data_IF_596659563249
#
_entry.id   IF_596659563249
#
_cell.length_a   1.000
_cell.length_b   1.000
_cell.length_c   1.000
_cell.angle_alpha   90.00
_cell.angle_beta   90.00
_cell.angle_gamma   90.00
#
_symmetry.space_group_name_H-M   'P 1'
#
loop_
_entity.id
_entity.type
_entity.pdbx_description
1 polymer ?
#
# COMPACT_ATOMS: atom_id res chain seq x y z
N UNK A 1 -40.13 -8.52 -19.66
CA UNK A 1 -38.26 -8.90 -18.98
C UNK A 1 -37.27 -8.72 -19.88
N UNK A 2 -36.75 -7.48 -19.75
CA UNK A 2 -35.71 -6.79 -20.64
C UNK A 2 -35.28 -5.35 -19.90
N UNK A 3 -34.08 -5.30 -19.18
CA UNK A 3 -33.47 -4.44 -18.19
C UNK A 3 -32.61 -4.60 -17.42
N UNK A 4 -31.48 -6.05 -17.52
CA UNK A 4 -30.50 -6.16 -16.87
C UNK A 4 -29.20 -6.16 -17.30
N UNK A 5 -28.95 -5.64 -18.88
CA UNK A 5 -28.02 -5.70 -19.73
C UNK A 5 -27.09 -4.03 -19.60
N UNK A 6 -27.64 -3.82 -18.87
CA UNK A 6 -27.13 -2.19 -19.05
C UNK A 6 -26.37 -1.45 -17.82
N UNK A 7 -26.53 -2.66 -16.63
CA UNK A 7 -25.73 -2.17 -15.26
C UNK A 7 -24.30 -2.87 -15.44
N UNK A 8 -23.86 -4.29 -16.10
CA UNK A 8 -22.78 -4.90 -16.17
C UNK A 8 -21.61 -4.76 -17.38
N UNK A 9 -22.54 -3.54 -18.31
CA UNK A 9 -21.02 -3.19 -19.48
C UNK A 9 -20.65 -2.30 -19.19
N UNK A 10 -21.34 -1.14 -17.92
CA UNK A 10 -20.32 -0.26 -17.57
C UNK A 10 -18.85 -0.05 -16.24
N UNK A 11 -18.60 -1.53 -16.46
CA UNK A 11 -17.53 -1.86 -15.56
C UNK A 11 -16.24 -1.57 -16.36
N UNK A 12 -15.92 -0.84 -16.37
CA UNK A 12 -14.70 -0.30 -16.99
C UNK A 12 -13.54 -1.60 -17.23
N UNK A 13 -13.82 -2.48 -18.41
CA UNK A 13 -12.28 -3.19 -18.87
C UNK A 13 -11.36 -2.04 -18.37
N UNK A 14 -10.23 -2.37 -17.52
CA UNK A 14 -8.71 -1.82 -17.15
C UNK A 14 -8.06 -2.00 -17.97
N UNK A 15 -7.94 -0.82 -18.75
CA UNK A 15 -6.94 -1.23 -20.09
C UNK A 15 -5.67 -1.49 -19.62
N UNK A 16 -4.78 -2.30 -20.49
CA UNK A 16 -3.93 -2.94 -20.76
C UNK A 16 -2.54 -2.04 -20.07
N UNK A 17 -3.01 -0.73 -20.85
CA UNK A 17 -1.87 -0.02 -20.32
C UNK A 17 -1.84 0.58 -18.86
N UNK A 18 -3.35 0.87 -18.10
CA UNK A 18 -3.72 1.27 -17.00
C UNK A 18 -2.85 -0.07 -15.85
N UNK A 19 -3.45 -1.17 -15.86
CA UNK A 19 -2.69 -2.21 -15.60
C UNK A 19 -0.92 -2.38 -15.18
N UNK A 20 -0.51 -2.32 -16.47
CA UNK A 20 0.75 -1.54 -16.50
C UNK A 20 1.07 -0.51 -15.58
N UNK A 21 0.69 0.54 -15.89
CA UNK A 21 0.89 1.66 -14.58
C UNK A 21 0.77 1.20 -13.16
N UNK A 22 -0.33 0.50 -13.13
CA UNK A 22 -0.58 0.11 -11.45
C UNK A 22 0.83 -0.87 -10.85
N UNK A 23 1.41 -2.25 -12.12
CA UNK A 23 2.06 -3.03 -11.51
C UNK A 23 3.79 -1.90 -11.19
N UNK A 24 3.52 -0.91 -12.43
CA UNK A 24 4.89 0.11 -12.03
C UNK A 24 4.72 0.44 -10.84
N UNK A 25 3.83 1.36 -10.43
CA UNK A 25 3.11 2.41 -9.03
C UNK A 25 3.88 1.16 -7.88
N UNK A 26 3.55 -0.32 -8.35
CA UNK A 26 3.98 -0.95 -7.09
C UNK A 26 5.12 -1.60 -6.99
N UNK A 27 5.77 -1.59 -7.87
CA UNK A 27 7.30 -1.90 -8.36
C UNK A 27 7.79 -0.85 -7.78
N UNK A 28 7.62 0.52 -7.18
CA UNK A 28 8.22 1.77 -7.56
C UNK A 28 7.99 1.75 -5.76
N UNK A 29 6.80 1.61 -5.22
CA UNK A 29 6.36 1.77 -3.70
C UNK A 29 7.37 1.02 -3.06
N UNK A 30 7.65 -0.38 -3.91
CA UNK A 30 9.02 -1.23 -3.35
C UNK A 30 10.46 -0.99 -3.55
N UNK A 31 10.48 0.20 -4.36
CA UNK A 31 11.94 0.30 -4.27
C UNK A 31 12.51 -0.15 -5.98
N UNK A 32 11.52 -1.10 -6.28
CA UNK A 32 12.23 -2.05 -7.37
C UNK A 32 11.83 -0.95 -9.11
N UNK A 33 12.71 -1.35 -9.72
CA UNK A 33 13.19 -0.89 -11.21
C UNK A 33 11.70 -0.80 -12.28
N UNK A 34 11.62 0.31 -13.15
CA UNK A 34 10.34 0.22 -14.21
C UNK A 34 10.48 -1.25 -14.64
N UNK A 35 11.37 -2.07 -14.81
CA UNK A 35 11.59 -3.41 -15.38
C UNK A 35 10.97 -4.57 -14.39
N UNK A 36 10.91 -4.21 -13.16
CA UNK A 36 10.07 -5.21 -12.31
C UNK A 36 8.72 -5.07 -12.45
N UNK A 37 8.49 -3.56 -12.45
CA UNK A 37 6.87 -3.33 -13.36
C UNK A 37 6.52 -4.13 -14.01
N UNK A 38 7.10 -4.47 -15.31
CA UNK A 38 6.68 -5.06 -16.51
C UNK A 38 6.17 -6.67 -16.11
N UNK A 39 7.51 -6.90 -15.26
CA UNK A 39 7.42 -8.26 -14.70
C UNK A 39 6.30 -8.27 -14.12
N UNK A 40 6.11 -7.50 -13.09
CA UNK A 40 5.08 -7.84 -12.20
C UNK A 40 3.29 -7.93 -13.28
N UNK A 41 3.23 -7.02 -14.24
CA UNK A 41 2.51 -7.14 -15.55
C UNK A 41 2.47 -8.60 -16.04
N UNK A 42 3.42 -9.05 -16.40
CA UNK A 42 3.21 -10.26 -17.22
C UNK A 42 2.41 -11.30 -16.04
N UNK A 43 3.44 -11.02 -14.88
CA UNK A 43 3.02 -12.52 -13.74
C UNK A 43 1.54 -12.58 -13.26
N UNK A 44 1.22 -11.25 -13.78
CA UNK A 44 -0.54 -11.05 -12.82
C UNK A 44 -1.33 -11.17 -13.89
N UNK A 45 -0.91 -11.24 -15.21
CA UNK A 45 -1.96 -11.62 -16.68
C UNK A 45 -1.98 -12.99 -17.18
N UNK A 46 -1.27 -13.72 -16.18
CA UNK A 46 -1.44 -15.40 -16.09
C UNK A 46 -2.88 -15.46 -15.92
N UNK A 47 -3.40 -16.80 -17.12
CA UNK A 47 -5.12 -16.96 -17.25
C UNK A 47 -4.75 -17.28 -15.10
N UNK A 48 -4.22 -17.99 -14.86
CA UNK A 48 -4.32 -18.49 -13.65
C UNK A 48 -4.07 -18.03 -12.48
N UNK A 49 -5.28 -17.58 -11.97
CA UNK A 49 -5.70 -16.35 -11.01
C UNK A 49 -5.29 -16.80 -9.43
N UNK A 50 -4.50 -16.77 -8.63
CA UNK A 50 -4.00 -17.35 -7.49
C UNK A 50 -5.20 -17.33 -6.80
N UNK A 51 -5.38 -18.04 -5.89
CA UNK A 51 -6.33 -18.70 -4.93
C UNK A 51 -6.18 -18.46 -3.77
N UNK A 52 -7.21 -17.40 -3.14
CA UNK A 52 -6.88 -16.72 -1.93
C UNK A 52 -8.42 -17.50 -0.87
N UNK A 53 -7.45 -17.45 0.17
CA UNK A 53 -8.58 -17.52 1.57
C UNK A 53 -8.59 -16.88 2.10
N UNK A 54 -9.34 -16.08 2.78
CA UNK A 54 -9.34 -14.80 3.74
C UNK A 54 -10.23 -15.17 4.46
N UNK A 55 -9.63 -15.64 5.92
CA UNK A 55 -10.43 -15.94 7.15
C UNK A 55 -10.31 -14.74 8.40
N UNK A 56 -11.51 -14.28 8.50
CA UNK A 56 -11.59 -13.33 9.63
C UNK A 56 -11.50 -13.75 11.01
N UNK A 57 -10.77 -13.66 12.20
CA UNK A 57 -11.25 -13.76 13.56
C UNK A 57 -11.97 -12.57 14.24
N UNK A 58 -11.41 -12.44 15.56
CA UNK A 58 -11.23 -11.01 16.42
C UNK A 58 -10.86 -9.64 15.79
N UNK A 59 -11.76 -9.40 14.78
CA UNK A 59 -11.50 -8.50 13.54
C UNK A 59 -12.69 -7.03 14.12
N UNK A 60 -12.52 -6.09 13.36
CA UNK A 60 -13.67 -5.05 13.14
C UNK A 60 -13.72 -4.96 11.54
N UNK A 61 -13.03 -5.17 10.63
CA UNK A 61 -13.78 -5.58 9.24
C UNK A 61 -12.24 -4.39 8.94
N UNK A 62 -11.72 -3.72 9.41
CA UNK A 62 -10.98 -1.95 9.31
C UNK A 62 -9.88 -2.60 8.03
N UNK A 63 -9.24 -3.81 8.25
CA UNK A 63 -8.44 -3.92 7.56
C UNK A 63 -9.01 -4.34 6.10
N UNK A 64 -10.37 -4.89 5.75
CA UNK A 64 -10.90 -5.14 4.82
C UNK A 64 -11.40 -3.69 4.40
N UNK A 65 -11.65 -3.27 4.91
CA UNK A 65 -12.27 -1.68 4.45
C UNK A 65 -11.21 -1.09 3.90
N UNK A 66 -9.85 -1.36 4.56
CA UNK A 66 -8.88 -0.21 4.07
C UNK A 66 -8.64 -1.12 2.64
N UNK A 67 -8.39 -2.56 2.20
CA UNK A 67 -8.14 -3.04 1.07
C UNK A 67 -9.23 -2.78 -0.04
N UNK A 68 -11.21 -2.31 0.96
CA UNK A 68 -11.85 -1.63 -0.50
C UNK A 68 -11.22 -0.01 -0.73
N UNK A 69 -10.66 0.62 0.04
CA UNK A 69 -9.99 1.64 -0.30
C UNK A 69 -8.78 1.88 -1.31
N UNK A 70 -8.67 1.05 -1.45
CA UNK A 70 -7.53 0.80 -2.45
C UNK A 70 -7.49 1.40 -3.99
N UNK A 71 -7.05 2.40 -4.75
CA UNK A 71 -7.17 3.12 -5.85
C UNK A 71 -6.75 2.22 -7.24
N UNK A 72 -5.50 2.02 -6.96
CA UNK A 72 -4.57 0.81 -7.50
C UNK A 72 -3.96 -0.25 -7.02
N UNK A 73 -4.47 -1.06 -7.44
CA UNK A 73 -5.82 -1.49 -7.89
C UNK A 73 -6.83 -1.41 -7.33
N UNK A 74 -8.21 -1.30 -8.04
CA UNK A 74 -9.41 -1.18 -7.17
C UNK A 74 -9.51 -2.50 -6.86
N UNK A 75 -10.59 -2.63 -5.81
CA UNK A 75 -10.80 -3.44 -5.16
C UNK A 75 -11.46 -4.65 -6.64
N UNK A 76 -12.20 -4.52 -7.07
CA UNK A 76 -12.88 -5.08 -8.60
C UNK A 76 -11.95 -5.55 -9.76
N UNK A 77 -10.84 -4.90 -9.75
CA UNK A 77 -9.75 -5.17 -10.33
C UNK A 77 -8.77 -6.23 -9.90
N UNK A 78 -8.59 -6.07 -8.58
CA UNK A 78 -8.07 -6.89 -7.47
C UNK A 78 -8.81 -9.01 -7.40
N UNK A 79 -9.97 -8.42 -7.35
CA UNK A 79 -10.70 -9.88 -6.98
C UNK A 79 -11.09 -10.32 -8.48
N UNK A 80 -11.62 -9.51 -9.36
CA UNK A 80 -11.97 -9.93 -11.16
C UNK A 80 -10.65 -10.47 -11.79
N UNK A 81 -9.70 -9.80 -11.57
CA UNK A 81 -8.53 -9.78 -12.43
C UNK A 81 -7.10 -10.41 -11.91
N UNK A 82 -6.72 -10.26 -10.35
CA UNK A 82 -5.28 -10.59 -9.99
C UNK A 82 -5.27 -11.73 -9.33
N UNK A 83 -6.64 -12.23 -8.42
CA UNK A 83 -6.96 -13.18 -7.10
C UNK A 83 -8.46 -13.58 -7.86
N UNK A 84 -7.97 -15.34 -7.32
CA UNK A 84 -9.40 -15.87 -7.10
C UNK A 84 -9.61 -15.63 -5.64
N UNK A 85 -10.64 -14.97 -5.19
CA UNK A 85 -11.08 -15.35 -3.97
C UNK A 85 -12.05 -16.49 -3.28
N UNK A 86 -11.64 -17.08 -2.82
CA UNK A 86 -12.28 -18.32 -2.76
C UNK A 86 -13.23 -18.27 -1.55
N UNK A 87 -12.81 -17.77 -0.23
CA UNK A 87 -13.49 -17.03 0.62
C UNK A 87 -13.31 -15.99 1.48
N UNK A 88 -14.36 -15.45 2.16
CA UNK A 88 -14.17 -13.92 2.87
C UNK A 88 -15.94 -14.12 3.49
N UNK A 89 -15.62 -13.65 5.00
CA UNK A 89 -17.22 -14.19 5.44
C UNK A 89 -17.41 -12.93 5.44
N UNK A 90 -16.85 -11.39 4.63
CA UNK A 90 -17.64 -10.46 4.20
C UNK A 90 -18.35 -10.45 3.00
N UNK A 91 -17.36 -10.68 2.20
CA UNK A 91 -17.47 -9.87 0.66
C UNK A 91 -17.54 -11.35 -0.19
N UNK A 92 -17.88 -12.65 0.83
CA UNK A 92 -18.56 -13.86 -0.37
C UNK A 92 -20.19 -13.81 -0.16
N UNK A 93 -20.71 -14.34 -1.23
CA UNK A 93 -22.02 -14.03 -1.48
C UNK A 93 -22.66 -15.74 -0.91
N UNK A 94 -21.86 -16.41 -0.71
CA UNK A 94 -22.43 -17.49 0.16
C UNK A 94 -22.47 -17.71 1.54
N UNK A 95 -23.15 -17.93 2.19
CA UNK A 95 -23.39 -18.23 3.67
C UNK A 95 -23.85 -19.83 4.37
N UNK A 96 -23.49 -20.00 5.53
CA UNK A 96 -24.01 -21.42 6.37
C UNK A 96 -23.13 -22.24 5.60
N UNK A 97 -24.18 -23.17 5.80
CA UNK A 97 -22.96 -24.42 4.97
C UNK A 97 -22.52 -24.42 3.89
N UNK A 98 -23.02 -24.12 2.50
CA UNK A 98 -22.65 -23.69 1.44
C UNK A 98 -20.88 -22.61 1.71
N UNK A 99 -21.41 -21.78 2.18
CA UNK A 99 -19.39 -20.97 2.95
C UNK A 99 -18.50 -21.77 3.09
N UNK A 100 -18.92 -22.71 4.34
CA UNK A 100 -18.02 -23.72 4.58
C UNK A 100 -17.96 -24.84 3.72
N UNK A 101 -18.79 -25.32 2.92
CA UNK A 101 -18.29 -26.05 2.22
C UNK A 101 -16.91 -25.64 0.79
N UNK A 102 -17.71 -24.43 0.67
CA UNK A 102 -16.85 -23.35 -0.61
C UNK A 102 -15.34 -23.08 0.21
N UNK A 103 -15.21 -23.16 1.69
CA UNK A 103 -14.04 -22.92 2.34
C UNK A 103 -13.08 -24.27 2.11
N UNK A 104 -14.02 -25.04 2.85
CA UNK A 104 -12.89 -26.78 2.90
C UNK A 104 -13.20 -27.35 1.17
N UNK A 105 -13.79 -27.06 0.06
CA UNK A 105 -13.69 -27.41 -1.46
C UNK A 105 -12.22 -26.51 -1.77
N UNK A 106 -12.21 -25.43 -1.26
CA UNK A 106 -10.80 -24.64 -1.55
C UNK A 106 -9.84 -25.14 -1.31
N UNK A 107 -10.14 -25.42 0.19
CA UNK A 107 -8.36 -26.18 0.67
C UNK A 107 -8.03 -27.24 0.20
N UNK A 108 -8.48 -28.02 -0.11
CA UNK A 108 -8.83 -29.26 -0.75
C UNK A 108 -8.27 -29.20 -1.96
N UNK A 109 -8.76 -28.42 -3.19
CA UNK A 109 -8.94 -28.24 -4.53
C UNK A 109 -7.59 -27.12 -4.50
N UNK A 110 -6.81 -26.42 -4.01
CA UNK A 110 -5.74 -25.77 -4.25
C UNK A 110 -4.47 -26.07 -2.64
N UNK A 111 -4.62 -27.26 -2.42
CA UNK A 111 -3.91 -27.47 -1.69
C UNK A 111 -1.98 -27.06 -1.73
N UNK A 112 -1.54 -26.45 -1.21
CA UNK A 112 -0.10 -26.01 -1.50
C UNK A 112 -0.39 -25.03 -2.54
N UNK A 113 -0.92 -24.36 -2.72
CA UNK A 113 -1.72 -23.22 -4.05
C UNK A 113 -1.70 -22.31 -3.59
N UNK A 114 -2.69 -22.32 -2.46
CA UNK A 114 -3.52 -21.06 -2.09
C UNK A 114 -2.82 -20.14 -0.99
N UNK A 115 -2.89 -18.91 -1.14
CA UNK A 115 -2.50 -17.65 0.26
C UNK A 115 -3.34 -17.88 0.95
N UNK A 116 -3.42 -18.31 2.52
CA UNK A 116 -3.93 -17.84 3.60
C UNK A 116 -3.64 -16.28 4.21
N UNK A 117 -4.81 -15.19 4.26
CA UNK A 117 -4.99 -14.43 4.82
C UNK A 117 -5.64 -14.46 5.93
N UNK A 118 -5.33 -13.86 7.37
CA UNK A 118 -5.74 -14.34 8.02
C UNK A 118 -6.17 -12.38 8.90
N UNK A 119 -6.91 -12.13 9.15
CA UNK A 119 -7.53 -11.14 9.31
C UNK A 119 -8.12 -10.81 10.95
N UNK A 120 -7.53 -10.46 11.99
CA UNK A 120 -8.19 -10.42 13.38
C UNK A 120 -7.20 -11.46 14.34
N UNK A 121 -6.94 -11.16 15.69
CA UNK A 121 -7.21 -12.00 16.49
C UNK A 121 -7.02 -12.82 16.76
N UNK A 122 -6.49 -14.26 17.61
CA UNK A 122 -6.88 -15.67 17.53
C UNK A 122 -7.04 -15.75 18.95
N UNK A 123 -8.29 -15.78 19.63
CA UNK A 123 -8.62 -15.87 20.92
C UNK A 123 -8.26 -17.54 21.21
N UNK A 124 -7.65 -17.45 21.96
CA UNK A 124 -7.26 -18.49 23.11
C UNK A 124 -7.45 -19.49 24.05
N UNK A 125 -8.05 -18.27 24.93
CA UNK A 125 -8.60 -18.89 26.40
C UNK A 125 -10.04 -19.68 25.81
N UNK A 126 -10.13 -19.80 27.39
CA UNK A 126 -11.15 -21.25 27.52
C UNK A 126 -11.57 -21.60 26.46
N UNK A 127 -10.94 -22.26 25.49
CA UNK A 127 -10.67 -23.23 24.64
C UNK A 127 -10.93 -22.65 22.82
N UNK A 128 -10.93 -20.99 22.87
CA UNK A 128 -11.28 -20.22 21.64
C UNK A 128 -12.66 -19.95 21.50
N UNK A 129 -13.51 -20.07 22.55
CA UNK A 129 -15.07 -19.78 22.60
C UNK A 129 -14.95 -18.41 22.45
N UNK A 130 -14.24 -17.05 22.06
CA UNK A 130 -14.52 -15.77 21.78
C UNK A 130 -15.00 -15.89 20.36
N UNK A 131 -14.24 -16.86 19.91
CA UNK A 131 -14.20 -16.53 18.39
C UNK A 131 -15.04 -17.95 17.30
N UNK A 132 -16.52 -17.71 17.19
CA UNK A 132 -16.61 -19.63 17.06
C UNK A 132 -17.29 -19.19 15.38
N UNK A 133 -17.06 -20.05 14.42
CA UNK A 133 -17.35 -19.92 13.42
C UNK A 133 -18.05 -21.61 12.85
N UNK A 134 -19.08 -21.54 12.50
CA UNK A 134 -20.18 -23.09 12.36
C UNK A 134 -19.79 -23.88 13.12
N UNK A 135 -19.54 -23.18 14.58
CA UNK A 135 -19.67 -24.39 15.27
C UNK A 135 -18.57 -25.03 15.93
N UNK A 136 -17.37 -24.38 15.66
CA UNK A 136 -15.67 -24.41 16.07
C UNK A 136 -15.01 -23.39 16.22
N UNK A 137 -14.26 -23.46 17.48
CA UNK A 137 -13.28 -22.02 17.52
C UNK A 137 -12.96 -21.76 16.07
N UNK A 138 -12.60 -20.40 16.28
CA UNK A 138 -11.67 -20.47 14.91
C UNK A 138 -10.38 -20.54 14.71
N UNK A 139 -9.44 -20.83 16.00
CA UNK A 139 -8.09 -20.94 15.60
C UNK A 139 -7.84 -22.62 15.02
N UNK A 140 -9.14 -23.16 15.16
CA UNK A 140 -9.26 -24.93 14.18
C UNK A 140 -9.27 -24.81 12.75
N UNK A 141 -10.26 -23.75 12.47
CA UNK A 141 -10.15 -23.34 11.43
C UNK A 141 -9.05 -22.67 10.46
N UNK A 142 -8.54 -22.10 11.17
CA UNK A 142 -6.83 -20.99 10.61
C UNK A 142 -6.25 -22.22 11.02
N UNK A 143 -5.98 -23.44 11.74
CA UNK A 143 -4.70 -24.45 11.92
C UNK A 143 -4.99 -25.25 11.11
N UNK A 144 -6.40 -25.39 10.44
CA UNK A 144 -6.10 -26.50 9.36
C UNK A 144 -6.27 -26.18 8.20
N UNK A 145 -6.55 -24.50 7.57
CA UNK A 145 -5.89 -23.69 6.40
C UNK A 145 -4.80 -23.35 5.91
N UNK A 146 -3.76 -23.23 7.37
CA UNK A 146 -2.62 -22.79 7.27
C UNK A 146 -1.62 -24.54 6.79
N UNK A 147 -2.08 -25.73 7.04
CA UNK A 147 -1.58 -26.70 6.74
C UNK A 147 -1.16 -26.72 5.02
N UNK A 148 -2.42 -26.35 4.34
CA UNK A 148 -2.55 -26.66 3.14
C UNK A 148 -2.01 -25.36 2.12
N UNK A 149 -1.26 -24.01 2.64
CA UNK A 149 -0.78 -22.59 2.06
C UNK A 149 0.29 -22.69 1.70
N UNK A 150 0.26 -21.74 0.77
CA UNK A 150 1.41 -21.56 -0.13
C UNK A 150 2.59 -21.01 0.17
N UNK A 151 1.57 -19.50 1.08
CA UNK A 151 2.09 -18.47 1.58
C UNK A 151 0.95 -18.22 2.96
N UNK A 152 0.93 -17.77 4.14
CA UNK A 152 0.65 -17.17 5.26
C UNK A 152 0.68 -15.53 5.39
N UNK A 153 -0.41 -15.11 5.51
CA UNK A 153 -0.35 -13.68 5.42
C UNK A 153 -1.19 -12.80 6.83
N UNK A 154 -0.48 -12.30 7.93
CA UNK A 154 -1.41 -11.87 8.79
C UNK A 154 -1.63 -10.48 8.46
N UNK A 155 -2.92 -10.18 8.35
CA UNK A 155 -3.00 -8.78 7.74
C UNK A 155 -3.75 -8.07 8.88
N UNK A 156 -3.13 -6.77 9.33
CA UNK A 156 -3.35 -5.88 10.69
C UNK A 156 -2.69 -6.54 11.70
N UNK A 157 -2.94 -5.23 12.74
CA UNK A 157 -2.15 -5.26 14.45
C UNK A 157 -2.33 -6.32 14.76
N UNK A 158 -3.50 -6.80 14.56
CA UNK A 158 -4.65 -7.74 15.39
C UNK A 158 -3.92 -9.31 15.10
N UNK A 159 -3.96 -9.63 13.67
CA UNK A 159 -3.47 -10.75 13.46
C UNK A 159 -1.67 -11.10 13.98
N UNK A 160 -1.05 -9.66 13.34
CA UNK A 160 0.37 -9.66 13.86
C UNK A 160 0.65 -9.60 14.87
N UNK A 161 -0.01 -9.18 16.04
CA UNK A 161 0.58 -8.83 17.59
C UNK A 161 -0.75 -9.03 18.44
N UNK A 162 -2.03 -9.66 18.20
CA UNK A 162 -2.67 -9.45 18.95
C UNK A 162 -3.54 -8.28 19.15
N UNK A 163 -2.92 -6.86 18.79
CA UNK A 163 -4.07 -5.72 18.81
C UNK A 163 -5.06 -4.93 19.43
N UNK A 164 -5.89 -4.05 19.04
CA UNK A 164 -6.79 -3.88 20.42
C UNK A 164 -7.54 -5.32 21.19
N UNK A 165 -7.71 -6.39 20.74
CA UNK A 165 -8.31 -7.53 21.74
C UNK A 165 -7.86 -7.84 22.53
N UNK A 166 -6.35 -7.90 22.47
CA UNK A 166 -5.09 -8.03 23.47
C UNK A 166 -5.03 -6.93 24.40
N UNK A 167 -5.28 -5.78 24.40
CA UNK A 167 -4.81 -4.53 25.27
C UNK A 167 -5.72 -4.55 26.93
N UNK A 168 -5.02 -4.36 27.06
CA UNK A 168 -6.27 -4.00 29.06
C UNK A 168 -6.54 -5.06 29.33
N UNK A 169 -5.17 -5.91 29.40
CA UNK A 169 -5.53 -7.32 30.28
C UNK A 169 -5.87 -8.52 29.63
N UNK A 170 -5.81 -8.37 28.06
CA UNK A 170 -6.24 -9.56 27.27
C UNK A 170 -7.14 -10.45 27.55
N UNK A 171 -9.01 -10.23 27.79
CA UNK A 171 -9.47 -10.72 28.75
C UNK A 171 -9.76 -12.24 27.43
N UNK A 172 -9.82 -12.73 26.61
CA UNK A 172 -10.06 -13.39 25.44
C UNK A 172 -9.39 -14.32 25.12
N UNK A 173 -7.61 -14.18 25.68
CA UNK A 173 -6.57 -14.47 25.20
C UNK A 173 -6.19 -14.51 23.66
N UNK A 174 -6.49 -13.40 23.05
CA UNK A 174 -6.57 -12.54 21.86
C UNK A 174 -4.38 -12.65 21.66
N UNK A 175 -4.25 -13.44 20.45
CA UNK A 175 -3.08 -13.92 19.81
C UNK A 175 -2.80 -14.01 18.61
N UNK A 176 -1.69 -13.46 18.46
CA UNK A 176 -1.06 -13.57 17.13
C UNK A 176 -1.32 -14.69 15.95
N UNK A 177 -0.70 -14.82 14.94
CA UNK A 177 -1.24 -15.60 13.68
C UNK A 177 0.30 -16.61 14.25
N UNK A 178 1.11 -16.15 14.19
CA UNK A 178 2.37 -16.57 14.45
C UNK A 178 2.41 -17.39 16.05
N UNK A 179 1.70 -17.24 17.06
CA UNK A 179 1.39 -17.45 18.03
C UNK A 179 0.47 -18.91 18.27
N UNK A 180 0.13 -19.03 17.15
CA UNK A 180 -1.29 -20.19 17.11
C UNK A 180 -0.96 -21.35 16.39
N UNK A 181 0.21 -20.83 15.50
CA UNK A 181 0.67 -22.05 14.49
C UNK A 181 2.13 -22.77 15.04
N UNK A 182 1.94 -23.79 14.34
CA UNK A 182 3.62 -24.73 14.85
C UNK A 182 4.63 -23.75 14.57
N UNK A 183 5.69 -23.50 15.89
CA UNK A 183 6.74 -23.19 15.67
C UNK A 183 7.58 -23.35 14.46
N UNK A 184 8.33 -21.70 13.63
CA UNK A 184 8.81 -22.23 13.07
C UNK A 184 7.76 -22.39 10.98
N UNK A 185 6.36 -21.65 11.49
CA UNK A 185 5.53 -21.77 10.24
C UNK A 185 5.94 -20.01 9.74
N UNK A 186 6.17 -19.68 8.39
CA UNK A 186 6.44 -18.43 7.94
C UNK A 186 5.48 -17.94 7.92
N UNK A 187 4.89 -16.68 8.81
CA UNK A 187 3.91 -16.00 8.75
C UNK A 187 4.78 -14.36 7.94
N UNK A 188 3.87 -14.13 7.17
CA UNK A 188 4.04 -12.44 6.46
C UNK A 188 3.71 -11.96 7.19
N UNK A 189 3.71 -11.01 8.18
CA UNK A 189 2.67 -9.91 8.89
C UNK A 189 3.12 -8.85 8.16
N UNK A 190 1.94 -8.06 8.15
CA UNK A 190 1.05 -6.62 7.52
C UNK A 190 0.71 -6.27 8.58
N UNK A 191 1.47 -5.29 9.34
CA UNK A 191 0.68 -4.65 10.64
C UNK A 191 0.36 -3.08 10.07
N UNK A 192 -0.83 -2.98 10.92
CA UNK A 192 -1.22 -1.40 10.86
C UNK A 192 -2.89 -1.70 11.44
N UNK A 193 -3.57 -0.59 11.32
CA UNK A 193 -4.66 -0.51 12.51
C UNK A 193 -6.04 0.72 11.58
N UNK A 194 -6.01 0.46 10.35
CA UNK A 194 -5.68 -0.96 9.73
C UNK A 194 -4.51 -0.52 9.22
N UNK A 195 -3.86 -1.98 8.31
CA UNK A 195 -2.59 -1.74 7.27
C UNK A 195 -2.77 -0.45 6.17
N UNK A 196 -1.57 -0.06 5.54
CA UNK A 196 -2.18 0.49 4.23
C UNK A 196 -2.17 -0.55 2.92
N UNK A 197 -3.61 -0.88 2.36
CA UNK A 197 -3.38 -1.31 1.43
C UNK A 197 -2.45 -1.71 0.10
N UNK A 198 -1.47 -0.64 -0.27
CA UNK A 198 -0.66 -0.67 -1.10
C UNK A 198 0.57 -1.81 -0.56
N UNK A 199 0.72 -2.00 0.68
CA UNK A 199 1.83 -2.53 1.48
C UNK A 199 1.48 -4.15 1.24
N UNK A 200 -0.08 -4.72 1.28
CA UNK A 200 -0.47 -6.02 1.05
C UNK A 200 -0.61 -5.94 -0.80
N UNK A 201 -0.94 -5.08 -1.16
CA UNK A 201 -1.11 -5.40 -2.63
C UNK A 201 0.39 -5.62 -3.34
N UNK A 202 1.28 -4.73 -2.85
CA UNK A 202 2.68 -5.28 -3.46
C UNK A 202 3.72 -6.18 -2.65
N UNK A 203 3.21 -6.80 -1.53
CA UNK A 203 3.29 -8.40 -0.82
C UNK A 203 2.75 -9.02 -1.80
N UNK A 204 1.48 -9.38 -1.99
CA UNK A 204 0.83 -10.68 -2.91
C UNK A 204 1.80 -10.53 -4.38
N UNK A 205 1.41 -9.04 -4.88
CA UNK A 205 1.55 -9.02 -6.28
C UNK A 205 4.03 -9.15 -6.51
N UNK A 206 4.09 -9.36 -5.72
CA UNK A 206 6.09 -9.69 -5.15
C UNK A 206 6.29 -10.71 -4.92
N UNK A 207 5.32 -11.68 -4.28
CA UNK A 207 5.02 -13.39 -3.79
C UNK A 207 4.87 -13.86 -5.26
N UNK A 208 3.78 -13.09 -6.03
CA UNK A 208 3.05 -13.75 -7.29
C UNK A 208 4.28 -13.86 -8.69
N UNK A 209 4.81 -12.77 -8.04
CA UNK A 209 6.01 -12.45 -9.53
C UNK A 209 6.89 -13.31 -9.66
N UNK A 210 7.53 -12.97 -8.30
CA UNK A 210 9.18 -13.73 -8.11
C UNK A 210 9.07 -15.32 -7.51
N UNK A 211 8.05 -15.78 -7.17
CA UNK A 211 7.30 -17.14 -6.42
C UNK A 211 8.38 -17.08 -4.83
N UNK A 212 8.84 -15.46 -4.33
CA UNK A 212 9.63 -16.24 -3.43
C UNK A 212 9.06 -14.77 -2.31
N UNK A 213 9.89 -15.06 -1.30
CA UNK A 213 9.43 -13.87 -0.46
C UNK A 213 9.71 -12.58 -0.64
N UNK A 214 9.63 -11.44 -0.27
CA UNK A 214 10.26 -9.85 -0.18
C UNK A 214 11.30 -10.29 1.15
N UNK A 215 11.94 -9.31 1.34
CA UNK A 215 13.14 -8.92 1.90
C UNK A 215 12.28 -8.47 3.57
N UNK A 216 12.53 -9.33 4.41
CA UNK A 216 12.08 -9.15 6.14
C UNK A 216 13.23 -8.67 6.84
N UNK A 217 12.62 -7.59 7.56
CA UNK A 217 12.59 -7.53 9.04
C UNK A 217 12.51 -8.71 10.06
N UNK A 218 13.19 -8.73 11.35
CA UNK A 218 12.91 -9.25 12.35
C UNK A 218 11.90 -9.92 13.06
N UNK A 219 11.00 -9.11 12.77
CA UNK A 219 8.91 -9.23 12.92
C UNK A 219 8.54 -9.51 11.67
N UNK A 220 8.99 -10.56 10.85
CA UNK A 220 9.06 -10.85 9.82
C UNK A 220 7.28 -9.78 9.03
N UNK A 221 7.89 -8.83 8.86
CA UNK A 221 7.58 -7.40 7.81
C UNK A 221 8.51 -7.05 6.79
N UNK A 222 7.63 -7.19 5.38
CA UNK A 222 8.50 -6.41 4.44
C UNK A 222 9.32 -5.58 4.85
N UNK A 223 10.43 -5.23 4.44
CA UNK A 223 11.23 -4.23 4.65
C UNK A 223 11.13 -3.37 3.45
N UNK A 224 10.34 -3.11 2.88
CA UNK A 224 10.27 -1.87 1.77
C UNK A 224 8.68 -0.93 2.55
N UNK A 225 8.40 -1.65 3.39
CA UNK A 225 6.87 -0.81 3.83
C UNK A 225 7.52 -0.80 5.55
N UNK A 226 8.09 -1.25 6.44
CA UNK A 226 8.58 -1.40 7.86
C UNK A 226 9.93 -1.17 8.02
N UNK A 227 10.94 -0.88 7.19
CA UNK A 227 12.72 -0.34 7.35
C UNK A 227 13.07 0.85 7.78
N UNK A 228 11.59 2.22 7.69
CA UNK A 228 12.41 3.07 8.43
C UNK A 228 11.11 3.44 9.30
N UNK A 229 11.66 4.44 10.33
CA UNK A 229 11.04 5.01 11.71
C UNK A 229 9.60 6.33 10.86
N UNK A 230 8.80 6.04 11.73
CA UNK A 230 7.74 7.15 11.14
C UNK A 230 8.57 8.66 11.63
N UNK A 231 8.98 8.60 12.35
CA UNK A 231 9.43 10.12 12.95
C UNK A 231 10.51 10.26 11.93
N UNK A 232 11.69 10.33 11.53
CA UNK A 232 12.72 10.29 10.74
C UNK A 232 11.50 10.88 9.35
N UNK A 233 10.66 9.97 8.47
CA UNK A 233 10.62 10.62 7.23
C UNK A 233 8.92 11.81 7.40
N UNK A 234 8.36 12.22 9.07
CA UNK A 234 7.25 12.81 9.09
C UNK A 234 7.75 14.15 8.65
N UNK A 235 7.08 15.25 8.14
CA UNK A 235 6.85 16.31 7.75
C UNK A 235 6.67 17.18 9.07
N UNK A 236 6.30 16.73 9.97
CA UNK A 236 6.27 17.71 11.02
C UNK A 236 7.78 17.45 11.69
N UNK A 237 8.42 16.20 11.45
CA UNK A 237 10.03 16.79 11.76
C UNK A 237 10.62 17.96 12.34
N UNK A 238 10.77 18.71 11.45
CA UNK A 238 11.53 20.24 11.68
C UNK A 238 11.08 21.19 12.60
N UNK A 239 9.62 20.80 13.31
CA UNK A 239 8.70 21.02 14.81
C UNK A 239 9.37 21.07 15.66
N UNK A 240 9.78 19.27 15.80
CA UNK A 240 10.09 18.45 16.62
C UNK A 240 11.88 18.93 16.86
N UNK A 241 12.67 19.34 15.79
CA UNK A 241 14.15 19.85 16.01
C UNK A 241 14.25 20.83 16.58
N UNK A 242 13.18 21.84 16.07
CA UNK A 242 12.74 23.34 16.60
C UNK A 242 12.42 23.38 17.81
N UNK A 243 12.08 22.12 18.78
CA UNK A 243 11.25 22.27 20.37
C UNK A 243 10.25 23.03 19.93
N UNK A 244 9.40 23.02 18.42
CA UNK A 244 7.79 22.95 18.44
C UNK A 244 6.64 22.21 18.49
N UNK A 245 5.97 22.33 19.91
CA UNK A 245 5.32 20.79 20.40
C UNK A 245 3.64 21.50 20.41
N UNK A 246 2.81 20.64 19.77
CA UNK A 246 1.43 20.77 19.92
C UNK A 246 1.42 19.94 21.87
N UNK A 247 1.09 20.93 22.82
CA UNK A 247 0.76 20.59 24.43
C UNK A 247 -0.73 20.04 24.68
N UNK A 248 -1.59 20.66 23.60
CA UNK A 248 -3.08 19.64 23.64
C UNK A 248 -3.85 19.71 22.51
N UNK A 249 -4.70 19.23 22.43
CA UNK A 249 -5.68 19.16 20.79
C UNK A 249 -6.29 20.39 21.05
N UNK A 250 -6.58 21.24 19.91
CA UNK A 250 -6.65 22.52 19.34
C UNK A 250 -5.96 23.69 20.00
N UNK A 251 -4.62 23.45 20.69
CA UNK A 251 -3.92 24.52 20.74
C UNK A 251 -3.33 25.01 19.68
N UNK A 252 -2.60 26.67 19.79
CA UNK A 252 -1.97 27.13 18.79
C UNK A 252 -1.18 26.46 17.71
N UNK A 253 -0.54 25.35 18.90
CA UNK A 253 0.77 24.11 18.06
C UNK A 253 0.16 23.51 17.70
N UNK A 254 -1.02 23.00 18.04
CA UNK A 254 -1.79 22.20 16.85
C UNK A 254 -2.30 22.46 15.80
N UNK A 255 -2.76 23.19 15.67
CA UNK A 255 -3.39 23.96 14.82
C UNK A 255 -2.81 24.71 13.66
N UNK A 256 -1.34 24.81 14.03
CA UNK A 256 -0.15 25.38 12.96
C UNK A 256 0.58 23.93 12.34
N UNK A 257 0.09 22.93 12.54
CA UNK A 257 0.87 21.62 12.40
C UNK A 257 2.03 21.31 13.24
N UNK A 258 2.31 21.82 14.40
CA UNK A 258 3.39 21.60 15.32
C UNK A 258 3.84 20.19 15.69
N UNK A 259 4.83 19.55 16.04
CA UNK A 259 4.69 18.28 16.34
C UNK A 259 3.95 17.83 17.34
N UNK A 260 3.83 16.54 17.35
CA UNK A 260 2.60 15.74 18.03
C UNK A 260 3.08 15.33 19.14
N UNK A 261 4.43 15.11 19.56
CA UNK A 261 5.07 14.17 20.56
C UNK A 261 4.89 14.48 21.90
N UNK A 262 4.63 15.71 22.22
CA UNK A 262 3.65 15.85 23.31
C UNK A 262 2.43 15.42 23.64
N UNK A 263 1.74 15.13 22.86
CA UNK A 263 0.13 14.21 22.65
C UNK A 263 0.63 12.54 22.72
N UNK A 264 1.79 12.10 23.25
CA UNK A 264 2.18 10.94 22.95
C UNK A 264 2.62 10.22 21.61
N UNK A 265 2.83 10.84 20.71
CA UNK A 265 3.44 10.27 19.47
C UNK A 265 4.62 9.32 19.68
N UNK A 266 3.78 7.92 19.31
CA UNK A 266 4.48 7.06 18.87
C UNK A 266 5.61 6.83 17.31
N UNK A 267 5.76 7.71 16.66
CA UNK A 267 6.67 7.91 15.76
C UNK A 267 7.70 7.39 15.70
N UNK A 268 8.52 8.10 17.08
CA UNK A 268 9.88 7.72 17.37
C UNK A 268 10.50 6.16 17.59
N UNK A 269 8.96 5.33 18.00
CA UNK A 269 9.66 3.93 18.34
C UNK A 269 8.89 3.19 16.97
N UNK A 270 7.84 3.68 16.26
CA UNK A 270 7.05 3.19 15.11
C UNK A 270 7.98 2.66 13.92
N UNK A 271 8.08 1.84 13.27
CA UNK A 271 8.24 1.19 11.59
C UNK A 271 7.75 1.39 10.72
N UNK A 272 7.45 1.42 9.68
CA UNK A 272 6.40 2.26 8.49
C UNK A 272 6.45 3.17 7.45
N UNK A 273 5.80 3.07 6.64
CA UNK A 273 5.74 3.89 5.50
C UNK A 273 4.62 5.00 5.45
N UNK A 274 3.61 5.17 6.58
CA UNK A 274 2.98 5.62 6.87
C UNK A 274 2.92 7.73 6.51
N UNK A 275 4.00 7.86 6.52
CA UNK A 275 4.82 9.13 6.35
C UNK A 275 5.20 9.55 4.99
N UNK A 276 5.14 8.36 3.77
CA UNK A 276 5.45 8.54 2.98
C UNK A 276 4.65 7.97 1.71
N UNK A 277 3.76 7.26 2.51
CA UNK A 277 2.64 6.46 1.39
C UNK A 277 1.31 6.36 2.23
N UNK A 278 0.40 7.21 1.53
CA UNK A 278 -0.21 8.03 2.39
C UNK A 278 -1.57 6.83 2.34
N UNK A 279 -2.60 6.80 3.15
CA UNK A 279 -3.36 6.24 2.79
C UNK A 279 -4.53 6.71 1.85
N UNK A 280 -4.09 5.44 0.40
CA UNK A 280 -5.40 5.53 -0.55
C UNK A 280 -6.31 7.15 -1.01
N UNK A 281 -7.32 7.36 -1.33
CA UNK A 281 -7.69 8.01 -2.54
C UNK A 281 -8.55 9.15 -1.38
N UNK A 282 -8.54 9.29 -0.13
CA UNK A 282 -9.23 10.22 0.38
C UNK A 282 -8.90 11.47 0.35
N UNK A 283 -7.28 12.05 -0.39
CA UNK A 283 -6.66 13.41 -0.35
C UNK A 283 -5.57 13.83 0.87
N UNK A 284 -4.66 14.47 0.28
CA UNK A 284 -3.74 14.29 0.73
C UNK A 284 -3.15 13.91 2.66
N UNK A 285 -2.56 13.82 2.99
CA UNK A 285 -2.28 13.52 4.62
C UNK A 285 -3.06 12.56 5.37
N UNK A 286 -3.09 11.84 4.35
CA UNK A 286 -4.63 10.75 5.19
C UNK A 286 -3.45 9.69 5.98
N UNK A 287 -3.15 10.17 6.87
CA UNK A 287 -2.73 9.52 8.26
C UNK A 287 -2.66 10.08 9.45
N UNK A 288 -2.64 9.37 10.90
CA UNK A 288 -2.78 9.85 11.83
C UNK A 288 -1.91 11.09 12.11
N UNK A 289 -0.90 11.29 12.28
CA UNK A 289 -0.35 12.28 12.15
C UNK A 289 -0.85 13.73 10.84
N UNK A 290 -0.95 13.22 9.69
CA UNK A 290 -1.27 13.65 8.70
C UNK A 290 -2.83 14.63 9.34
N UNK A 291 -3.67 14.32 9.75
CA UNK A 291 -5.35 14.65 10.34
C UNK A 291 -5.04 15.47 11.63
N UNK A 292 -3.81 15.04 12.46
CA UNK A 292 -3.54 15.90 13.72
C UNK A 292 -3.72 15.10 14.26
N UNK A 293 -3.49 13.74 14.55
CA UNK A 293 -3.45 12.70 15.64
C UNK A 293 -2.60 12.02 15.88
N UNK A 294 -1.91 12.16 17.07
CA UNK A 294 -0.19 11.45 17.29
C UNK A 294 0.03 9.77 16.74
N UNK A 295 0.94 9.62 16.06
CA UNK A 295 0.84 7.80 15.56
C UNK A 295 0.85 7.13 17.18
N UNK A 296 0.02 6.36 16.90
CA UNK A 296 -0.43 5.02 17.49
C UNK A 296 0.77 4.01 18.22
N UNK A 297 1.51 3.57 16.96
CA UNK A 297 2.31 2.73 17.22
C UNK A 297 2.12 1.55 16.53
N UNK A 298 0.86 1.64 15.98
CA UNK A 298 0.19 0.10 15.91
C UNK A 298 0.93 -0.82 14.64
N UNK A 299 2.00 -0.66 13.87
CA UNK A 299 2.83 -1.55 13.18
C UNK A 299 3.70 -2.03 14.21
N UNK A 300 3.93 -1.35 15.80
CA UNK A 300 5.21 -1.98 16.05
C UNK A 300 5.00 -2.65 17.27
N UNK A 301 5.02 -4.00 17.50
CA UNK A 301 4.78 -5.00 18.81
C UNK A 301 5.66 -4.39 19.71
N UNK A 302 4.59 -4.18 20.90
CA UNK A 302 5.13 -3.90 22.17
C UNK A 302 4.95 -2.18 22.55
N UNK A 303 4.47 -1.98 21.23
CA UNK A 303 4.30 -0.17 21.36
C UNK A 303 2.69 -0.18 21.20
N UNK A 304 2.62 0.22 19.62
CA UNK A 304 0.88 0.08 20.10
C UNK A 304 0.16 -1.19 20.49
N UNK A 305 -1.10 -0.72 21.30
CA UNK A 305 -1.87 -0.94 22.02
C UNK A 305 -1.48 -1.60 23.66
N UNK A 306 0.23 -1.11 24.04
CA UNK A 306 0.57 -1.74 24.77
C UNK A 306 0.94 -0.57 25.67
N UNK A 307 1.58 0.09 25.14
CA UNK A 307 2.04 1.42 25.54
C UNK A 307 0.69 2.37 25.74
N UNK A 308 0.24 3.40 27.07
CA UNK A 308 -0.45 4.77 27.13
C UNK A 308 -0.77 5.21 25.91
N UNK A 309 -2.14 5.77 25.66
CA UNK A 309 -2.07 6.83 24.25
C UNK A 309 -1.34 7.94 24.80
N UNK A 310 -1.11 8.60 26.15
CA UNK A 310 -0.23 10.27 26.13
C UNK A 310 0.96 9.73 26.73
N UNK A 311 1.06 8.37 26.92
CA UNK A 311 2.76 7.75 27.12
C UNK A 311 4.09 8.46 26.40
N UNK A 312 4.60 8.64 26.70
CA UNK A 312 6.05 9.62 25.47
C UNK A 312 6.85 8.54 24.88
N UNK A 313 7.26 8.57 23.57
CA UNK A 313 7.91 7.48 23.32
C UNK A 313 9.15 8.08 23.38
N UNK A 314 10.30 6.63 23.59
CA UNK A 314 11.21 7.16 23.25
C UNK A 314 12.08 7.58 22.32
N UNK A 315 13.18 8.66 22.26
CA UNK A 315 13.75 9.10 20.79
C UNK A 315 15.10 8.61 20.97
N UNK A 316 15.87 7.52 20.22
CA UNK A 316 17.23 7.14 20.22
C UNK A 316 18.08 7.96 19.11
N UNK A 317 17.16 8.75 18.21
CA UNK A 317 18.14 9.65 17.48
C UNK A 317 17.81 10.70 17.40
N UNK A 318 17.49 11.66 18.30
CA UNK A 318 17.06 13.00 18.26
C UNK A 318 17.02 14.16 17.31
N UNK A 319 18.71 13.96 16.30
CA UNK A 319 18.58 14.32 15.16
C UNK A 319 18.68 13.85 13.94
N UNK A 320 17.67 14.22 12.61
CA UNK A 320 17.56 13.71 11.57
C UNK A 320 19.24 13.02 10.99
N UNK A 321 19.00 11.93 10.50
CA UNK A 321 20.50 11.18 9.99
C UNK A 321 20.63 11.85 8.69
N UNK A 322 21.59 12.62 8.42
CA UNK A 322 22.17 13.18 7.13
C UNK A 322 22.80 11.95 6.23
N UNK A 323 21.78 11.13 5.48
CA UNK A 323 22.11 10.23 4.69
C UNK A 323 22.59 10.92 3.60
N UNK A 324 23.88 10.69 3.43
CA UNK A 324 25.04 11.19 3.01
C UNK A 324 24.37 9.97 1.62
N UNK A 325 24.61 10.85 -0.11
CA UNK A 325 24.00 10.09 -1.10
C UNK A 325 25.56 9.21 -1.39
N UNK A 326 24.75 7.65 -1.40
CA UNK A 326 26.08 6.52 -1.83
C UNK A 326 26.52 6.94 -2.92
N UNK A 327 27.31 7.71 -3.19
CA UNK A 327 27.74 7.98 -4.61
C UNK A 327 28.40 6.81 -5.41
N UNK A 328 28.46 5.80 -4.63
CA UNK A 328 29.09 4.43 -5.16
C UNK A 328 28.10 4.18 -5.89
N UNK A 329 26.65 3.96 -5.74
CA UNK A 329 25.81 3.44 -6.20
C UNK A 329 25.45 3.22 -7.27
N UNK A 330 25.76 2.66 -8.41
CA UNK A 330 25.70 3.26 -9.87
C UNK A 330 24.20 1.90 -10.31
N UNK A 331 23.76 1.73 -9.12
CA UNK A 331 22.67 1.18 -9.48
C UNK A 331 21.35 1.68 -9.11
N UNK A 332 21.17 2.90 -9.86
CA UNK A 332 19.82 3.38 -9.96
C UNK A 332 19.76 4.53 -8.82
N UNK A 333 20.33 5.41 -8.64
CA UNK A 333 20.52 6.63 -7.83
C UNK A 333 20.16 7.65 -8.48
N UNK A 334 18.62 8.02 -7.34
CA UNK A 334 18.07 9.18 -7.42
C UNK A 334 18.60 10.54 -8.58
N UNK A 335 19.91 10.27 -8.47
CA UNK A 335 20.87 11.51 -9.10
C UNK A 335 20.61 11.25 -10.63
N UNK A 336 21.00 9.73 -11.00
CA UNK A 336 20.68 9.91 -12.31
C UNK A 336 19.19 9.88 -12.85
N UNK A 337 18.23 9.87 -12.19
CA UNK A 337 16.88 10.19 -12.56
C UNK A 337 16.72 11.78 -12.07
N UNK A 338 17.62 12.56 -11.91
CA UNK A 338 17.39 13.81 -11.78
C UNK A 338 18.47 14.66 -12.97
N UNK A 339 19.08 13.84 -13.15
CA UNK A 339 20.05 14.41 -14.25
C UNK A 339 19.36 14.04 -15.58
N UNK A 340 18.69 12.98 -15.74
CA UNK A 340 18.25 12.30 -16.91
C UNK A 340 16.64 13.45 -17.37
N UNK A 341 16.10 13.50 -15.81
CA UNK A 341 15.04 14.75 -15.66
C UNK A 341 15.57 15.93 -16.49
N UNK A 342 16.91 16.53 -16.29
CA UNK A 342 17.05 18.03 -16.64
C UNK A 342 17.60 17.85 -17.58
N UNK A 343 17.83 16.83 -18.07
CA UNK A 343 18.60 17.01 -19.42
C UNK A 343 17.04 16.83 -20.51
N UNK A 344 16.36 15.73 -20.37
CA UNK A 344 15.48 15.80 -20.72
C UNK A 344 14.37 17.13 -21.48
N UNK A 345 14.33 17.45 -20.30
CA UNK A 345 13.61 18.85 -19.58
C UNK A 345 14.86 20.34 -20.68
N UNK A 346 15.73 20.12 -20.39
CA UNK A 346 16.50 21.09 -21.56
C UNK A 346 16.15 20.85 -23.00
N UNK A 347 16.30 19.38 -23.43
CA UNK A 347 16.38 18.83 -24.77
C UNK A 347 14.97 19.55 -25.90
N UNK A 348 13.93 19.53 -24.54
CA UNK A 348 12.84 19.68 -24.71
C UNK A 348 12.61 21.24 -24.98
N UNK A 349 12.94 22.09 -24.14
CA UNK A 349 12.67 23.38 -24.39
C UNK A 349 13.68 24.06 -25.41
N UNK A 350 14.69 23.22 -25.96
CA UNK A 350 15.54 23.28 -26.96
C UNK A 350 14.62 23.01 -28.28
N UNK A 351 14.45 21.85 -28.15
CA UNK A 351 13.03 21.83 -29.13
C UNK A 351 11.91 22.12 -28.96
N UNK A 352 11.21 22.92 -29.01
CA UNK A 352 10.45 23.78 -28.64
C UNK A 352 10.46 25.21 -29.06
N UNK A 353 11.62 25.62 -28.94
CA UNK A 353 12.24 27.14 -29.15
C UNK A 353 12.74 26.53 -30.30
N UNK A 354 13.29 25.81 -31.42
CA UNK A 354 13.45 25.25 -32.65
C UNK A 354 12.05 25.32 -33.39
N UNK A 355 10.93 25.10 -32.54
CA UNK A 355 10.22 24.36 -33.67
C UNK A 355 9.40 26.15 -33.75
N UNK A 356 9.37 27.24 -33.01
CA UNK A 356 8.96 28.23 -32.38
C UNK A 356 10.06 29.36 -33.93
N UNK A 357 10.85 29.02 -34.04
CA UNK A 357 11.50 30.01 -34.81
C UNK A 357 11.48 29.05 -35.88
N UNK A 358 11.36 28.29 -36.43
CA UNK A 358 11.18 28.01 -37.61
C UNK A 358 9.82 28.24 -37.84
N UNK A 359 8.98 28.36 -37.22
CA UNK A 359 7.35 28.24 -37.60
C UNK A 359 7.72 30.10 -38.06
N UNK A 360 8.07 31.35 -36.84
CA UNK A 360 8.61 32.15 -37.40
C UNK A 360 9.21 32.91 -39.09
N UNK A 361 10.35 31.81 -39.01
CA UNK A 361 10.73 31.80 -40.29
C UNK A 361 10.18 31.83 -41.35
N UNK A 362 9.67 30.32 -41.61
CA UNK A 362 8.53 29.79 -42.53
C UNK A 362 7.37 31.11 -42.95
N UNK A 363 7.12 31.59 -41.53
CA UNK A 363 6.32 32.77 -42.30
C UNK A 363 6.30 33.93 -42.52
N UNK A 364 7.78 34.95 -42.02
CA UNK A 364 8.51 35.22 -42.65
C UNK A 364 8.83 35.19 -43.89
N UNK A 365 9.50 34.06 -44.47
CA UNK A 365 9.47 33.46 -45.97
C UNK A 365 7.87 33.79 -46.56
N UNK A 366 7.16 32.97 -46.28
CA UNK A 366 5.48 33.66 -46.86
C UNK A 366 5.65 34.76 -47.39
N UNK A 367 5.74 35.75 -46.03
CA UNK A 367 4.97 37.02 -46.32
C UNK A 367 6.03 37.88 -47.31
N UNK A 368 7.22 37.64 -47.37
CA UNK A 368 8.34 38.05 -48.21
C UNK A 368 7.96 37.61 -49.85
N UNK A 369 7.38 35.94 -49.27
CA UNK A 369 7.18 35.25 -51.30
C UNK A 369 5.91 36.05 -51.94
N UNK A 370 4.75 35.98 -50.92
CA UNK A 370 3.26 36.94 -51.08
C UNK A 370 3.55 38.42 -51.38
N UNK A 371 4.71 39.32 -51.19
CA UNK A 371 5.31 40.79 -51.26
C UNK A 371 5.47 40.97 -52.64
N UNK A 372 6.77 40.19 -52.79
CA UNK A 372 7.15 39.69 -54.21
C UNK A 372 6.44 39.56 -55.27
N UNK A 373 5.33 38.55 -54.99
CA UNK A 373 4.32 38.38 -56.28
C UNK A 373 3.25 39.74 -55.94
N UNK A 374 3.15 40.36 -55.29
CA UNK A 374 2.16 41.28 -55.15
C UNK A 374 2.93 42.47 -56.40
N UNK A 375 4.34 42.38 -55.50
CA UNK A 375 4.97 44.14 -56.19
C UNK A 375 5.09 43.64 -58.13
N UNK A 376 5.09 42.14 -58.65
CA UNK A 376 5.49 42.14 -59.67
C UNK A 376 4.40 42.08 -60.33
N UNK A 377 3.06 41.86 -59.87
CA UNK A 377 1.72 41.93 -60.17
C UNK A 377 1.32 43.59 -60.63
N UNK A 378 1.89 44.66 -59.52
CA UNK A 378 1.57 45.94 -59.89
C UNK A 378 2.85 46.38 -61.24
N UNK A 379 3.69 45.77 -61.57
CA UNK A 379 4.57 46.04 -63.06
C UNK A 379 3.93 46.14 -64.13
N UNK A 380 3.38 44.78 -63.91
CA UNK A 380 2.52 43.80 -64.89
C UNK A 380 1.21 44.75 -65.59
N UNK A 381 0.53 45.52 -64.19
CA UNK A 381 -1.04 46.39 -64.60
C UNK A 381 -0.54 47.80 -64.58
N UNK A 382 0.69 47.98 -64.78
CA UNK A 382 1.05 49.48 -65.20
C UNK A 382 1.51 49.81 -66.46
N UNK A 383 0.90 48.68 -67.17
CA UNK A 383 1.37 49.34 -68.83
C UNK A 383 -0.25 49.37 -69.26
#
# INVERSE_FOLDING_TARGET
>A
MQRSDGLFSALAEVSRRDFMKLCTALAATMGLSSKAGAEMTAALTEPKRPPVLWIGAQECTGCTESLLRATHPTVENLVLEMISLEYHETLSAAFGEQAEDNKHNAIKQYYGKYVLVVDGSIPVKDGGVYCMVAGKPIVEHIQEAAKGAAAIIAIGSCAAWGGVPSSGGNPTGASSLSEVLPKGTPVINIPGCPPNPHNFLATVAYILTYKKLPAMDKLNRPLFAYDRLIHENCYRRPHFDAGRFAKEYGDYGHRNGWCLYHLGCKGPETYGNCSTLEFCDVGGNNWPVGIGHPCYGCNEKGVGFTKGIFQLAGVENPTPRVEKPDVNNTEGSGATMTAIGLLGGAAAILAGVCVVTLRELSAQHKARSEAAKAAEKEEHTGK
#
